data_IF_931316221057
#
_entry.id   IF_931316221057
#
_cell.length_a   1.000
_cell.length_b   1.000
_cell.length_c   1.000
_cell.angle_alpha   90.00
_cell.angle_beta   90.00
_cell.angle_gamma   90.00
#
_symmetry.space_group_name_H-M   'P 1'
#
loop_
_entity.id
_entity.type
_entity.pdbx_description
1 polymer ?
#
# COMPACT_ATOMS: atom_id res chain seq x y z
N UNK A 1 -30.48 9.03 -29.95
CA UNK A 1 -29.04 8.38 -30.44
C UNK A 1 -27.87 7.90 -29.82
N UNK A 2 -26.87 7.08 -30.30
CA UNK A 2 -25.96 6.26 -29.30
C UNK A 2 -25.21 7.41 -28.77
N UNK A 3 -24.76 7.25 -27.12
CA UNK A 3 -24.20 7.73 -26.82
C UNK A 3 -22.61 7.87 -27.36
N UNK A 4 -22.22 9.01 -27.19
CA UNK A 4 -20.62 9.55 -27.76
C UNK A 4 -20.02 10.17 -26.75
N UNK A 5 -18.69 9.54 -26.60
CA UNK A 5 -17.93 10.53 -26.12
C UNK A 5 -16.38 10.69 -26.66
N UNK A 6 -16.05 11.98 -26.30
CA UNK A 6 -14.74 12.22 -27.29
C UNK A 6 -13.95 12.95 -26.51
N UNK A 7 -12.89 11.66 -25.94
CA UNK A 7 -11.90 12.36 -25.09
C UNK A 7 -10.50 12.72 -25.85
N UNK A 8 -10.20 13.47 -25.80
CA UNK A 8 -8.81 14.47 -26.15
C UNK A 8 -7.60 14.76 -25.10
N UNK A 9 -6.48 14.00 -25.28
CA UNK A 9 -5.51 14.34 -24.63
C UNK A 9 -4.68 15.10 -25.48
N UNK A 10 -4.09 16.56 -24.42
CA UNK A 10 -3.04 17.43 -25.28
C UNK A 10 -2.23 17.68 -24.55
N UNK A 11 -1.31 17.37 -24.83
CA UNK A 11 0.50 18.02 -24.80
C UNK A 11 0.90 19.57 -23.70
N UNK A 12 -0.24 20.45 -24.72
CA UNK A 12 -0.35 21.57 -23.93
C UNK A 12 -1.69 22.55 -23.48
N UNK A 13 -1.14 23.92 -22.72
CA UNK A 13 -2.28 24.07 -22.39
C UNK A 13 -3.23 24.78 -23.27
N UNK A 14 -4.42 24.72 -23.35
CA UNK A 14 -5.91 24.71 -24.65
C UNK A 14 -6.43 25.98 -23.50
N UNK A 15 -6.70 25.97 -22.26
CA UNK A 15 -7.82 26.86 -21.35
C UNK A 15 -6.83 27.74 -20.78
N UNK A 16 -6.82 28.23 -20.91
CA UNK A 16 -6.35 29.27 -19.79
C UNK A 16 -7.25 29.72 -18.71
N UNK A 17 -8.56 30.08 -19.17
CA UNK A 17 -9.83 30.43 -18.17
C UNK A 17 -10.11 28.83 -16.89
N UNK A 18 -8.98 27.93 -16.81
CA UNK A 18 -9.55 26.62 -15.55
C UNK A 18 -7.92 26.39 -15.25
N UNK A 19 -7.87 26.13 -14.31
CA UNK A 19 -6.54 25.12 -13.71
C UNK A 19 -6.47 23.82 -14.01
N UNK A 20 -7.58 23.32 -14.46
CA UNK A 20 -7.91 21.73 -14.03
C UNK A 20 -7.41 21.48 -15.21
N UNK A 21 -6.82 20.41 -14.83
CA UNK A 21 -6.40 19.10 -16.05
C UNK A 21 -7.43 18.33 -17.14
N UNK A 22 -8.32 18.18 -16.38
CA UNK A 22 -9.56 17.12 -17.16
C UNK A 22 -10.95 18.59 -17.36
N UNK A 23 -11.08 18.37 -18.28
CA UNK A 23 -12.51 19.36 -18.54
C UNK A 23 -13.69 18.59 -19.29
N UNK A 24 -15.12 18.60 -18.89
CA UNK A 24 -15.90 18.23 -20.07
C UNK A 24 -17.04 19.25 -20.52
N UNK A 25 -16.94 18.92 -21.89
CA UNK A 25 -17.71 19.91 -22.74
C UNK A 25 -19.28 19.41 -22.95
N UNK A 26 -20.76 19.97 -23.37
CA UNK A 26 -21.71 19.87 -23.87
C UNK A 26 -22.05 20.66 -24.71
N UNK A 27 -22.98 20.59 -25.67
CA UNK A 27 -23.20 21.30 -26.76
C UNK A 27 -24.66 21.91 -25.61
N UNK A 28 -24.23 23.00 -26.67
CA UNK A 28 -25.55 24.30 -26.02
C UNK A 28 -25.66 25.13 -27.42
N UNK A 29 -27.15 25.37 -27.03
CA UNK A 29 -27.89 26.71 -28.12
C UNK A 29 -26.73 27.60 -27.81
N UNK A 30 -26.33 28.73 -29.18
CA UNK A 30 -25.70 30.09 -28.71
C UNK A 30 -26.59 31.18 -27.88
N UNK A 31 -27.71 31.37 -28.28
CA UNK A 31 -28.47 32.40 -27.52
C UNK A 31 -29.13 32.15 -26.30
N UNK A 32 -30.06 31.03 -25.92
CA UNK A 32 -30.85 30.92 -24.93
C UNK A 32 -30.04 29.80 -23.82
N UNK A 33 -28.53 29.13 -24.92
CA UNK A 33 -27.64 28.24 -23.74
C UNK A 33 -28.16 26.91 -23.06
N UNK A 34 -29.54 26.51 -23.71
CA UNK A 34 -30.32 25.12 -23.02
C UNK A 34 -29.47 24.37 -23.99
N UNK A 35 -29.43 22.91 -23.34
CA UNK A 35 -28.61 22.00 -23.81
C UNK A 35 -29.08 21.22 -24.98
N UNK A 36 -28.16 20.91 -25.93
CA UNK A 36 -28.49 20.89 -27.41
C UNK A 36 -29.02 19.07 -27.18
N UNK A 37 -28.26 18.15 -26.75
CA UNK A 37 -28.67 16.65 -26.25
C UNK A 37 -26.95 16.86 -24.83
N UNK A 38 -27.79 15.64 -24.10
CA UNK A 38 -26.90 14.26 -23.21
C UNK A 38 -26.57 12.98 -23.63
N UNK A 39 -26.69 13.08 -24.96
CA UNK A 39 -25.84 11.59 -25.52
C UNK A 39 -24.56 11.90 -25.74
N UNK A 40 -24.14 13.36 -26.25
CA UNK A 40 -22.81 14.09 -26.77
C UNK A 40 -22.02 14.50 -25.47
N UNK A 41 -20.66 13.94 -24.76
CA UNK A 41 -19.60 14.73 -24.45
C UNK A 41 -18.07 14.84 -24.95
N UNK A 42 -17.71 15.99 -24.69
CA UNK A 42 -16.12 16.35 -25.09
C UNK A 42 -15.64 16.38 -23.97
N UNK A 43 -14.44 15.00 -23.57
CA UNK A 43 -13.34 15.43 -22.59
C UNK A 43 -12.14 16.29 -23.00
N UNK A 44 -11.13 16.98 -22.56
CA UNK A 44 -10.04 17.52 -22.67
C UNK A 44 -9.13 17.32 -21.28
N UNK A 45 -7.97 16.49 -21.58
CA UNK A 45 -7.25 16.05 -20.73
C UNK A 45 -5.67 16.76 -20.96
N UNK A 46 -5.40 18.02 -20.19
CA UNK A 46 -4.18 18.52 -20.69
C UNK A 46 -3.34 18.21 -19.52
N UNK A 47 -2.14 17.35 -20.29
CA UNK A 47 -1.12 16.63 -19.69
C UNK A 47 -0.07 17.49 -18.64
N UNK A 48 -0.35 18.41 -19.76
CA UNK A 48 1.15 19.73 -18.95
C UNK A 48 0.08 20.13 -17.65
N UNK A 49 -1.14 20.05 -17.31
CA UNK A 49 -1.88 20.51 -16.03
C UNK A 49 -1.69 18.99 -15.23
N UNK A 50 -2.05 17.98 -15.56
CA UNK A 50 -1.55 16.85 -14.83
C UNK A 50 -0.43 16.61 -14.16
N UNK A 51 0.75 16.99 -15.27
CA UNK A 51 2.52 16.96 -14.31
C UNK A 51 2.03 18.13 -13.11
N UNK A 52 1.67 19.07 -13.72
CA UNK A 52 1.71 19.92 -12.69
C UNK A 52 1.22 19.93 -11.42
N UNK A 53 -0.03 19.43 -11.47
CA UNK A 53 -0.58 19.15 -9.80
C UNK A 53 0.02 18.20 -9.27
N UNK A 54 0.21 16.77 -9.94
CA UNK A 54 0.90 15.52 -9.28
C UNK A 54 2.33 16.35 -8.77
N UNK A 55 3.44 17.61 -9.26
CA UNK A 55 4.41 18.16 -8.53
C UNK A 55 3.87 18.69 -7.49
N UNK A 56 2.49 19.57 -7.26
CA UNK A 56 1.77 20.07 -6.42
C UNK A 56 1.73 19.34 -5.17
N UNK A 57 1.41 18.24 -5.20
CA UNK A 57 0.98 17.05 -4.55
C UNK A 57 -0.67 17.31 -4.45
N UNK A 58 -1.33 17.83 -5.70
CA UNK A 58 -3.19 17.51 -5.78
C UNK A 58 -3.57 16.23 -6.08
N UNK A 59 -2.74 15.18 -6.81
CA UNK A 59 -3.41 14.05 -7.17
C UNK A 59 -3.04 12.91 -6.37
N UNK A 60 -3.95 12.28 -5.99
CA UNK A 60 -4.05 11.15 -5.39
C UNK A 60 -4.09 9.78 -6.32
N UNK A 61 -3.26 9.04 -7.16
CA UNK A 61 -3.15 7.71 -7.86
C UNK A 61 -3.97 6.75 -7.00
N UNK A 62 -3.25 6.05 -5.89
CA UNK A 62 -3.92 5.19 -5.10
C UNK A 62 -5.47 5.46 -4.59
N UNK A 63 -6.29 6.32 -4.79
CA UNK A 63 -7.41 6.42 -4.58
C UNK A 63 -8.20 6.83 -5.68
N UNK A 64 -7.23 7.74 -6.84
CA UNK A 64 -7.97 8.05 -7.97
C UNK A 64 -7.65 7.26 -9.11
N UNK A 65 -8.48 6.40 -9.90
CA UNK A 65 -8.28 5.49 -10.76
C UNK A 65 -8.19 6.33 -12.18
N UNK A 66 -9.16 7.69 -12.25
CA UNK A 66 -8.63 8.21 -13.75
C UNK A 66 -7.10 9.24 -13.46
N UNK A 67 -7.02 9.75 -12.34
CA UNK A 67 -5.61 10.04 -12.44
C UNK A 67 -4.33 8.96 -12.48
N UNK A 68 -4.29 8.03 -11.92
CA UNK A 68 -3.60 6.92 -11.82
C UNK A 68 -3.41 6.46 -13.52
N UNK A 69 -4.46 5.95 -14.42
CA UNK A 69 -4.23 6.05 -15.90
C UNK A 69 -3.59 6.80 -16.88
N UNK A 70 -4.07 8.15 -16.58
CA UNK A 70 -3.87 9.70 -16.76
C UNK A 70 -1.74 9.40 -16.77
N UNK A 71 -1.18 9.61 -15.20
CA UNK A 71 0.05 9.43 -14.92
C UNK A 71 0.32 8.39 -15.87
N UNK A 72 0.61 6.77 -15.27
CA UNK A 72 0.72 5.95 -16.69
C UNK A 72 1.20 6.56 -18.19
N UNK A 73 -0.10 7.06 -18.74
CA UNK A 73 -0.04 7.57 -20.19
C UNK A 73 0.76 8.70 -20.13
N UNK A 74 1.17 9.65 -18.85
CA UNK A 74 1.78 10.96 -19.25
C UNK A 74 3.14 10.93 -18.54
N UNK A 75 3.65 9.86 -17.62
CA UNK A 75 4.82 9.43 -16.97
C UNK A 75 6.00 9.19 -18.29
N UNK A 76 5.82 9.23 -19.83
CA UNK A 76 6.59 9.15 -20.67
C UNK A 76 6.70 10.71 -21.79
N UNK A 77 7.42 11.43 -21.92
CA UNK A 77 7.57 12.63 -23.13
C UNK A 77 8.49 11.83 -23.69
N UNK A 78 7.72 11.48 -24.64
CA UNK A 78 9.09 11.21 -25.80
C UNK A 78 9.38 12.20 -26.58
N UNK A 79 8.44 13.51 -27.09
CA UNK A 79 8.89 14.29 -27.52
C UNK A 79 9.90 15.32 -26.91
N UNK A 80 10.22 15.02 -25.50
CA UNK A 80 11.24 15.75 -25.00
C UNK A 80 11.87 15.26 -24.41
N UNK A 81 12.09 13.66 -24.35
CA UNK A 81 13.10 12.32 -24.11
C UNK A 81 12.90 12.34 -22.62
N UNK A 82 11.88 12.68 -21.81
CA UNK A 82 11.47 12.82 -20.35
C UNK A 82 10.93 12.01 -19.54
N UNK A 83 11.84 11.13 -18.38
CA UNK A 83 10.97 10.35 -18.08
C UNK A 83 10.46 10.89 -16.72
N UNK A 84 9.44 10.64 -16.24
CA UNK A 84 9.22 11.42 -14.73
C UNK A 84 9.14 9.63 -13.88
N UNK A 85 10.93 10.24 -13.28
CA UNK A 85 11.40 8.41 -12.70
C UNK A 85 10.26 8.72 -10.91
N UNK A 86 9.48 9.80 -11.00
CA UNK A 86 9.01 9.95 -9.42
C UNK A 86 7.49 9.31 -9.91
N UNK A 87 6.97 9.76 -10.83
CA UNK A 87 5.39 9.23 -11.62
C UNK A 87 5.63 7.70 -11.63
N UNK A 88 6.90 7.01 -12.29
CA UNK A 88 6.81 5.70 -12.35
C UNK A 88 7.16 5.13 -10.85
N UNK A 89 8.20 5.41 -10.27
CA UNK A 89 8.24 4.86 -8.44
C UNK A 89 6.44 4.62 -8.16
N UNK A 90 5.66 5.70 -7.89
CA UNK A 90 4.71 6.05 -7.16
C UNK A 90 3.92 4.56 -7.90
N UNK A 91 3.78 4.79 -9.45
CA UNK A 91 2.58 3.42 -10.55
C UNK A 91 3.64 2.19 -10.09
N UNK A 92 4.90 1.97 -10.14
CA UNK A 92 5.16 0.46 -9.59
C UNK A 92 4.89 0.01 -8.27
N UNK A 93 4.81 1.19 -7.03
CA UNK A 93 4.39 0.66 -6.04
C UNK A 93 2.50 0.40 -5.52
N UNK A 94 1.50 1.34 -6.70
CA UNK A 94 0.51 0.57 -6.64
C UNK A 94 0.38 -0.42 -7.52
N UNK A 95 0.90 -1.06 -8.92
CA UNK A 95 0.54 -2.00 -9.42
C UNK A 95 1.21 -3.52 -8.49
N UNK A 96 1.60 -3.04 -7.49
CA UNK A 96 2.01 -4.74 -6.54
C UNK A 96 0.84 -4.99 -6.22
N UNK A 97 -0.16 -4.42 -5.49
CA UNK A 97 -1.07 -4.04 -5.30
C UNK A 97 -3.00 -4.42 -6.30
N UNK A 98 -2.51 -4.04 -7.24
CA UNK A 98 -3.15 -3.73 -8.26
C UNK A 98 -3.04 -4.70 -9.60
N UNK A 99 -3.41 -5.49 -9.94
CA UNK A 99 -2.85 -6.69 -10.68
C UNK A 99 -3.04 -6.28 -12.52
N UNK A 100 -4.10 -5.43 -12.19
CA UNK A 100 -4.81 -5.04 -13.81
C UNK A 100 -3.66 -3.59 -14.52
N UNK A 101 -3.23 -3.05 -13.30
CA UNK A 101 -2.00 -2.00 -13.29
C UNK A 101 -0.97 -2.42 -13.54
N UNK A 102 -0.43 -3.92 -12.76
CA UNK A 102 1.03 -4.12 -12.97
C UNK A 102 0.98 -4.82 -14.52
N UNK A 103 -0.53 -5.62 -14.89
CA UNK A 103 -0.08 -6.03 -16.07
C UNK A 103 0.04 -4.99 -17.46
N UNK A 104 -0.79 -4.05 -17.41
CA UNK A 104 -0.80 -3.35 -18.05
C UNK A 104 0.83 -1.89 -18.38
N UNK A 105 1.15 -1.70 -16.80
CA UNK A 105 2.71 -1.60 -16.71
C UNK A 105 4.00 -2.83 -17.68
N UNK A 106 3.60 -3.62 -17.77
CA UNK A 106 4.43 -4.78 -17.77
C UNK A 106 4.53 -4.88 -19.58
N UNK A 107 2.99 -4.72 -19.83
CA UNK A 107 2.67 -5.22 -22.00
C UNK A 107 3.38 -3.67 -22.38
N UNK A 108 2.84 -2.38 -21.48
CA UNK A 108 3.21 -1.15 -22.00
C UNK A 108 5.01 -0.83 -21.92
N UNK A 109 5.85 -1.58 -21.22
CA UNK A 109 6.82 -1.77 -21.50
C UNK A 109 7.45 -2.58 -22.24
N UNK A 110 6.82 -3.79 -22.64
CA UNK A 110 7.20 -4.72 -23.64
C UNK A 110 6.90 -3.92 -25.05
N UNK A 111 5.99 -2.99 -25.07
CA UNK A 111 6.19 -2.65 -26.22
C UNK A 111 7.08 -1.11 -26.52
N UNK A 112 7.91 -0.78 -25.17
CA UNK A 112 7.86 0.83 -25.30
C UNK A 112 9.95 0.50 -25.36
N UNK A 113 10.59 -0.64 -24.82
CA UNK A 113 11.79 -0.68 -24.98
C UNK A 113 12.75 -1.20 -25.75
N UNK A 114 13.57 -0.74 -25.72
CA UNK A 114 14.76 -1.53 -26.40
C UNK A 114 15.59 -2.21 -25.08
N UNK A 115 15.91 -3.43 -25.80
CA UNK A 115 16.92 -4.38 -24.36
C UNK A 115 17.38 -4.07 -23.31
N UNK A 116 18.00 -2.50 -23.32
CA UNK A 116 19.00 -2.07 -22.11
C UNK A 116 18.10 -1.81 -20.83
N UNK A 117 16.85 -1.10 -21.49
CA UNK A 117 15.99 -0.48 -20.32
C UNK A 117 14.96 -1.50 -19.95
N UNK A 118 14.77 -2.80 -20.20
CA UNK A 118 14.19 -3.58 -19.39
C UNK A 118 15.07 -4.39 -18.34
N UNK A 119 16.45 -4.20 -18.24
CA UNK A 119 17.21 -5.02 -17.11
C UNK A 119 17.62 -4.35 -16.27
N UNK A 120 17.51 -2.92 -16.34
CA UNK A 120 17.57 -1.73 -15.23
C UNK A 120 16.15 -1.88 -14.44
N UNK A 121 14.86 -1.96 -14.95
CA UNK A 121 14.17 -2.15 -14.40
C UNK A 121 14.12 -3.92 -13.61
N UNK A 122 14.31 -4.96 -13.83
CA UNK A 122 14.05 -5.99 -13.48
C UNK A 122 15.15 -6.26 -12.03
N UNK A 123 16.22 -5.27 -12.12
CA UNK A 123 16.70 -5.19 -10.97
C UNK A 123 16.48 -4.15 -10.08
N UNK A 124 15.78 -3.21 -10.71
CA UNK A 124 15.11 -2.21 -9.93
C UNK A 124 14.15 -3.29 -8.70
N UNK A 125 13.15 -3.46 -9.32
CA UNK A 125 12.09 -3.89 -8.92
C UNK A 125 11.94 -5.17 -7.87
N UNK A 126 13.07 -6.00 -8.31
CA UNK A 126 14.02 -7.13 -7.49
C UNK A 126 14.45 -6.64 -6.28
N UNK A 127 15.32 -5.43 -6.22
CA UNK A 127 15.42 -5.03 -5.13
C UNK A 127 14.15 -4.49 -4.16
N UNK A 128 13.24 -3.83 -4.91
CA UNK A 128 12.19 -3.34 -4.04
C UNK A 128 11.68 -4.15 -3.27
N UNK A 129 11.21 -5.53 -4.06
CA UNK A 129 10.95 -6.62 -3.67
C UNK A 129 11.47 -6.81 -2.46
N UNK A 130 12.72 -7.07 -2.71
CA UNK A 130 14.05 -7.81 -1.31
C UNK A 130 13.91 -6.94 -0.14
N UNK A 131 13.71 -5.23 -0.30
CA UNK A 131 13.73 -4.30 0.93
C UNK A 131 12.56 -4.93 1.59
N UNK A 132 11.15 -4.72 1.07
CA UNK A 132 9.65 -5.42 1.13
C UNK A 132 9.86 -6.89 2.18
N UNK A 133 10.62 -7.59 1.58
CA UNK A 133 10.41 -9.08 2.34
C UNK A 133 11.57 -8.83 3.66
N UNK A 134 12.44 -8.02 3.36
CA UNK A 134 13.04 -8.09 4.39
C UNK A 134 12.52 -7.09 5.92
N UNK A 135 11.76 -6.35 5.53
CA UNK A 135 10.80 -5.43 6.28
C UNK A 135 9.77 -6.20 6.88
N UNK A 136 8.90 -7.21 6.24
CA UNK A 136 7.99 -8.18 6.52
C UNK A 136 8.70 -9.20 7.21
N UNK A 137 9.70 -9.76 7.35
CA UNK A 137 10.48 -10.66 8.24
C UNK A 137 11.02 -9.99 8.99
N UNK A 138 11.55 -8.82 9.54
CA UNK A 138 11.92 -8.18 10.45
C UNK A 138 10.83 -7.90 11.30
N UNK A 139 9.46 -7.43 10.43
CA UNK A 139 8.02 -7.28 11.54
C UNK A 139 7.71 -8.12 12.45
N UNK A 140 7.57 -9.56 11.43
CA UNK A 140 7.40 -11.13 11.57
C UNK A 140 7.91 -11.79 12.65
N UNK A 141 9.37 -11.45 13.34
CA UNK A 141 10.21 -11.99 13.68
C UNK A 141 10.30 -10.68 15.22
N UNK A 142 10.05 -9.90 15.25
CA UNK A 142 9.26 -8.69 15.77
C UNK A 142 8.39 -9.03 17.04
N UNK A 143 6.83 -9.42 16.44
CA UNK A 143 6.08 -10.34 16.38
C UNK A 143 6.06 -11.28 17.43
N UNK A 144 6.70 -12.43 16.87
CA UNK A 144 6.72 -13.64 17.19
C UNK A 144 7.95 -13.61 18.96
N UNK A 145 9.39 -12.82 18.79
CA UNK A 145 10.08 -12.05 19.55
C UNK A 145 8.91 -11.60 21.08
N UNK A 146 7.47 -11.03 20.41
CA UNK A 146 7.19 -10.12 21.46
C UNK A 146 5.71 -11.21 21.98
N UNK A 147 5.63 -12.49 21.17
CA UNK A 147 4.49 -13.73 21.82
C UNK A 147 5.47 -14.46 22.18
N UNK A 148 6.15 -14.70 22.47
CA UNK A 148 7.56 -15.68 23.13
C UNK A 148 7.81 -14.81 24.42
N UNK A 149 7.97 -13.46 24.46
CA UNK A 149 8.47 -12.52 25.42
C UNK A 149 6.72 -12.59 26.69
N UNK A 150 6.08 -12.58 26.34
CA UNK A 150 4.14 -12.17 26.73
C UNK A 150 4.32 -13.98 27.59
N UNK A 151 4.33 -14.86 26.42
CA UNK A 151 3.87 -16.69 27.22
C UNK A 151 5.48 -16.43 28.15
N UNK A 152 6.34 -16.38 28.56
CA UNK A 152 7.82 -16.88 29.04
C UNK A 152 7.08 -15.43 30.55
N UNK A 153 6.70 -14.55 30.44
CA UNK A 153 6.34 -13.65 31.25
C UNK A 153 5.21 -14.25 31.88
N UNK A 154 4.20 -14.61 31.15
CA UNK A 154 2.96 -15.20 31.91
C UNK A 154 3.26 -16.45 33.08
N UNK A 155 4.34 -17.14 32.27
CA UNK A 155 4.67 -18.33 32.87
C UNK A 155 5.54 -18.53 34.24
N UNK A 156 5.92 -17.16 34.29
CA UNK A 156 7.30 -16.72 35.48
C UNK A 156 6.55 -16.37 36.52
N UNK A 157 5.39 -15.42 35.74
CA UNK A 157 4.36 -14.80 37.11
C UNK A 157 3.62 -15.92 37.28
N UNK A 158 3.37 -16.84 36.84
CA UNK A 158 2.07 -18.25 37.65
C UNK A 158 3.39 -18.83 37.99
N UNK A 159 4.71 -19.07 38.05
CA UNK A 159 5.56 -20.37 38.89
C UNK A 159 6.05 -19.29 40.12
N UNK A 160 5.79 -17.27 39.74
CA UNK A 160 6.31 -16.59 41.20
C UNK A 160 4.84 -16.50 42.34
N UNK A 161 3.76 -16.70 41.54
CA UNK A 161 2.92 -16.86 42.51
C UNK A 161 2.73 -18.22 43.04
N UNK A 162 3.04 -19.38 42.22
CA UNK A 162 2.99 -20.45 42.93
C UNK A 162 3.92 -20.68 44.57
N UNK A 163 5.27 -20.12 43.87
CA UNK A 163 5.89 -19.89 45.05
C UNK A 163 4.97 -19.30 46.48
N UNK A 164 4.91 -17.83 45.89
CA UNK A 164 4.51 -17.45 47.30
C UNK A 164 2.88 -17.68 47.90
N UNK A 165 2.45 -18.35 47.14
CA UNK A 165 1.41 -19.33 47.25
C UNK A 165 1.35 -20.76 48.61
N UNK A 166 2.33 -21.42 47.84
CA UNK A 166 3.16 -22.42 48.54
C UNK A 166 3.58 -21.90 50.09
N UNK A 167 4.56 -20.82 49.88
CA UNK A 167 5.59 -19.88 51.15
C UNK A 167 4.12 -19.91 52.44
N UNK A 168 2.96 -19.15 51.89
CA UNK A 168 1.78 -19.39 52.65
C UNK A 168 1.05 -20.36 53.28
N UNK A 169 1.74 -21.42 53.08
CA UNK A 169 1.30 -22.69 53.59
C UNK A 169 -0.10 -23.28 53.12
N UNK A 170 -0.76 -23.09 51.73
CA UNK A 170 -1.75 -22.94 50.66
C UNK A 170 -1.28 -24.51 50.74
N UNK A 171 -2.48 -25.69 50.16
CA UNK A 171 -2.25 -27.09 49.78
C UNK A 171 -1.83 -26.40 48.18
N UNK A 172 -1.14 -27.79 47.38
CA UNK A 172 -0.85 -28.13 46.60
C UNK A 172 -1.92 -27.75 45.03
N UNK A 173 -2.84 -28.36 45.88
CA UNK A 173 -4.03 -28.54 44.89
C UNK A 173 -4.72 -27.39 45.05
N UNK A 174 -4.80 -26.60 46.18
CA UNK A 174 -5.41 -25.10 45.58
C UNK A 174 -4.72 -24.30 44.93
N UNK A 175 -3.35 -23.84 45.46
CA UNK A 175 -2.38 -23.33 44.48
C UNK A 175 -2.32 -23.92 43.15
N UNK A 176 -2.34 -25.03 42.67
CA UNK A 176 -2.54 -25.52 41.11
C UNK A 176 -3.94 -24.93 40.36
N UNK A 177 -4.65 -24.94 41.15
CA UNK A 177 -5.90 -23.91 40.30
C UNK A 177 -6.00 -22.61 40.63
N UNK A 178 -5.48 -21.82 41.57
CA UNK A 178 -5.02 -20.73 41.51
C UNK A 178 -4.03 -20.22 41.23
N UNK A 179 -3.20 -20.79 40.55
CA UNK A 179 -2.01 -20.10 39.11
C UNK A 179 -2.44 -21.13 38.09
N UNK A 180 -3.31 -21.77 37.39
CA UNK A 180 -3.55 -22.50 36.54
C UNK A 180 -2.25 -23.13 35.99
N UNK A 181 -1.54 -23.97 36.98
CA UNK A 181 -0.60 -25.16 36.88
C UNK A 181 -1.36 -26.31 36.94
N UNK A 182 -0.36 -27.45 36.11
CA UNK A 182 -0.47 -28.48 36.63
C UNK A 182 0.28 -29.42 38.43
N UNK A 183 -0.40 -29.98 38.77
CA UNK A 183 -0.16 -30.42 40.17
C UNK A 183 1.12 -31.08 40.41
N UNK A 184 1.44 -31.24 39.24
CA UNK A 184 3.32 -31.77 39.16
C UNK A 184 4.04 -31.05 38.98
N UNK A 185 3.47 -29.60 38.10
CA UNK A 185 4.79 -28.48 38.23
C UNK A 185 4.66 -28.14 39.72
N UNK A 186 3.75 -27.41 40.27
CA UNK A 186 3.88 -27.05 41.54
C UNK A 186 4.38 -27.69 42.73
N UNK A 187 4.29 -28.99 42.51
CA UNK A 187 5.65 -30.09 43.40
C UNK A 187 6.62 -29.81 43.00
N UNK A 188 6.88 -29.49 42.10
CA UNK A 188 8.44 -29.70 41.53
C UNK A 188 8.96 -28.18 41.86
N UNK A 189 7.74 -27.39 41.71
CA UNK A 189 8.26 -26.23 42.42
C UNK A 189 8.69 -26.17 44.21
N UNK A 190 7.50 -26.69 44.32
CA UNK A 190 7.71 -27.36 46.10
C UNK A 190 9.32 -27.92 46.96
N UNK A 191 9.47 -28.95 46.04
CA UNK A 191 10.55 -29.65 45.74
C UNK A 191 11.76 -28.89 45.73
N UNK A 192 12.23 -27.86 45.01
CA UNK A 192 13.14 -27.18 44.85
C UNK A 192 12.95 -25.67 45.49
N UNK A 193 12.31 -25.44 46.52
CA UNK A 193 12.40 -24.44 47.30
C UNK A 193 12.46 -24.74 48.61
N UNK A 194 12.31 -26.36 48.79
CA UNK A 194 13.17 -27.01 49.79
C UNK A 194 14.24 -27.69 49.08
N UNK A 195 14.90 -27.70 48.39
CA UNK A 195 16.29 -28.28 47.83
C UNK A 195 17.37 -26.90 48.32
N UNK A 196 16.91 -25.39 47.84
CA UNK A 196 17.55 -24.36 48.24
C UNK A 196 17.78 -23.88 49.70
N UNK A 197 17.06 -24.72 51.09
CA UNK A 197 17.25 -24.36 52.29
C UNK A 197 18.32 -25.09 53.00
#
# INVERSE_FOLDING_TARGET
>A
MRPVIAINILNFDLFDVTQRFHTTYHLYEDEAKFQLTDVMEFHFIEMTKLIKDWKANKLDPWNDVLARWLLMLGMVDHRNHKVYDDIYKELEEIAMKDDTLHSAFQNWEELSSTKEQRVAYEGRTRQIMDEEATRREAELEKKEAREEGEKRGEKKAKEANARRFLAMGMDINDVAKGTELDVETVKRIQQEMNSDL
#
